data_IF_519600543015
#
_entry.id   IF_519600543015
#
_cell.length_a   1.000
_cell.length_b   1.000
_cell.length_c   1.000
_cell.angle_alpha   90.00
_cell.angle_beta   90.00
_cell.angle_gamma   90.00
#
_symmetry.space_group_name_H-M   'P 1'
#
loop_
_entity.id
_entity.type
_entity.pdbx_description
1 polymer ?
#
# COMPACT_ATOMS: atom_id res chain seq x y z
N UNK A 1 17.19 3.70 -9.50
CA UNK A 1 16.56 3.31 -10.59
C UNK A 1 15.50 2.43 -10.56
N UNK A 2 15.71 1.07 -9.62
CA UNK A 2 15.12 -0.18 -9.60
C UNK A 2 12.95 -0.25 -8.92
N UNK A 3 13.18 0.46 -7.99
CA UNK A 3 12.17 0.31 -6.77
C UNK A 3 10.51 0.52 -7.81
N UNK A 4 11.02 1.91 -7.92
CA UNK A 4 10.03 2.23 -8.55
C UNK A 4 9.37 1.67 -9.86
N UNK A 5 10.58 1.25 -10.25
CA UNK A 5 10.62 0.29 -11.41
C UNK A 5 9.66 -0.75 -11.39
N UNK A 6 10.41 -1.54 -10.44
CA UNK A 6 9.54 -2.86 -10.12
C UNK A 6 8.22 -2.96 -9.55
N UNK A 7 8.00 -1.85 -8.82
CA UNK A 7 6.62 -1.49 -8.19
C UNK A 7 5.57 -1.20 -9.48
N UNK A 8 6.19 -0.69 -10.62
CA UNK A 8 5.27 -0.02 -11.71
C UNK A 8 4.55 -0.79 -12.16
N UNK A 9 5.59 -1.80 -12.79
CA UNK A 9 5.78 -3.15 -13.78
C UNK A 9 5.80 -2.73 -15.10
N UNK A 10 6.30 -1.61 -15.53
CA UNK A 10 5.99 -1.33 -16.81
C UNK A 10 7.25 -1.51 -17.24
N UNK A 11 7.19 -1.59 -19.10
CA UNK A 11 8.16 -1.96 -19.95
C UNK A 11 8.76 -0.69 -20.52
N UNK A 12 8.43 0.50 -19.81
CA UNK A 12 9.32 1.84 -19.93
C UNK A 12 10.50 2.12 -18.86
N UNK A 13 11.82 1.41 -19.61
CA UNK A 13 12.61 2.23 -18.16
C UNK A 13 13.26 3.40 -17.72
N UNK A 14 12.47 3.46 -16.62
CA UNK A 14 12.55 4.53 -15.97
C UNK A 14 14.00 4.97 -16.01
N UNK A 15 14.43 6.44 -15.70
CA UNK A 15 15.77 6.71 -15.53
C UNK A 15 15.48 8.44 -14.47
N UNK A 16 16.71 8.21 -13.79
CA UNK A 16 17.58 9.29 -12.79
C UNK A 16 17.99 10.18 -13.77
N UNK A 17 17.43 10.95 -14.12
CA UNK A 17 18.25 12.29 -15.01
C UNK A 17 17.94 13.41 -14.80
N UNK A 18 18.55 14.28 -13.48
CA UNK A 18 18.04 15.49 -13.40
C UNK A 18 18.17 16.59 -14.52
N UNK A 19 18.93 16.51 -15.38
CA UNK A 19 18.92 17.06 -16.55
C UNK A 19 17.54 17.64 -18.18
N UNK A 20 16.94 16.19 -17.62
CA UNK A 20 15.57 15.98 -18.02
C UNK A 20 14.80 17.83 -17.21
N UNK A 21 15.08 18.02 -16.12
CA UNK A 21 14.15 19.27 -15.95
C UNK A 21 14.42 20.83 -15.92
N UNK A 22 15.81 20.93 -16.36
CA UNK A 22 16.80 21.78 -16.50
C UNK A 22 16.33 23.29 -17.35
N UNK A 23 14.92 22.61 -18.41
CA UNK A 23 14.29 23.65 -19.32
C UNK A 23 13.19 23.71 -18.89
N UNK A 24 12.77 22.96 -17.52
CA UNK A 24 11.41 23.06 -16.98
C UNK A 24 10.73 24.21 -16.01
N UNK A 25 9.87 24.73 -15.67
CA UNK A 25 9.59 25.07 -14.82
C UNK A 25 8.97 23.94 -13.13
N UNK A 26 9.79 23.64 -12.95
CA UNK A 26 10.10 22.75 -11.67
C UNK A 26 10.57 23.50 -10.69
N UNK A 27 9.76 23.40 -9.27
CA UNK A 27 10.32 23.65 -7.74
C UNK A 27 10.61 22.38 -7.18
N UNK A 28 11.64 22.50 -6.90
CA UNK A 28 12.56 22.03 -5.88
C UNK A 28 12.59 21.79 -4.54
N UNK A 29 11.89 21.87 -3.90
CA UNK A 29 11.10 22.23 -2.81
C UNK A 29 10.00 20.98 -2.46
N UNK A 30 9.90 20.06 -1.51
CA UNK A 30 8.79 19.37 -0.98
C UNK A 30 8.48 19.22 0.64
N UNK A 31 7.11 18.94 0.55
CA UNK A 31 6.47 19.01 1.58
C UNK A 31 5.66 17.65 1.70
N UNK A 32 5.97 16.75 2.65
CA UNK A 32 5.44 15.45 2.94
C UNK A 32 4.13 15.73 3.20
N UNK A 33 2.80 15.32 2.65
CA UNK A 33 1.93 15.17 2.61
C UNK A 33 0.96 14.31 3.87
N UNK A 34 -0.27 14.61 4.45
CA UNK A 34 -0.76 13.60 5.62
C UNK A 34 -1.15 12.62 4.23
N UNK A 35 -1.85 12.66 3.40
CA UNK A 35 -2.26 11.78 2.43
C UNK A 35 -1.62 10.70 1.97
N UNK A 36 0.02 10.93 1.80
CA UNK A 36 0.83 10.42 1.04
C UNK A 36 1.54 9.60 2.39
N UNK A 37 1.11 9.91 3.45
CA UNK A 37 1.29 9.15 4.54
C UNK A 37 0.66 7.94 4.96
N UNK A 38 -0.36 8.15 4.90
CA UNK A 38 -1.90 7.42 4.72
C UNK A 38 -1.38 6.24 3.65
N UNK A 39 -1.24 6.86 2.61
CA UNK A 39 -1.28 5.97 1.29
C UNK A 39 0.01 5.19 1.44
N UNK A 40 0.80 4.97 2.20
CA UNK A 40 1.91 4.67 2.26
C UNK A 40 1.95 3.24 3.28
N UNK A 41 0.77 2.84 3.92
CA UNK A 41 0.44 2.10 5.08
C UNK A 41 0.48 0.48 4.64
N UNK A 42 1.70 0.36 3.85
CA UNK A 42 1.49 -1.23 2.81
C UNK A 42 2.07 -2.16 3.81
N UNK A 43 1.35 -2.60 4.79
CA UNK A 43 1.19 -3.56 5.79
C UNK A 43 0.99 -4.75 5.24
N UNK A 44 -0.15 -5.02 3.99
CA UNK A 44 -0.48 -6.18 3.44
C UNK A 44 0.74 -6.87 2.55
N UNK A 45 2.03 -6.23 2.25
CA UNK A 45 3.58 -6.72 2.37
C UNK A 45 3.80 -8.15 3.28
N UNK A 46 3.66 -8.18 4.75
CA UNK A 46 4.15 -8.69 4.93
C UNK A 46 3.56 -9.46 5.49
N UNK A 47 4.63 -11.11 5.42
CA UNK A 47 4.03 -12.64 5.35
C UNK A 47 3.55 -12.90 6.92
N UNK A 48 3.33 -14.35 6.82
CA UNK A 48 2.64 -14.92 7.88
C UNK A 48 3.59 -15.10 9.08
N UNK A 49 4.55 -15.45 8.19
CA UNK A 49 6.26 -15.94 8.96
C UNK A 49 7.14 -15.16 8.22
N UNK A 50 8.84 -15.22 8.79
CA UNK A 50 9.62 -14.89 7.86
C UNK A 50 10.70 -16.01 7.92
N UNK A 51 11.27 -16.46 6.57
CA UNK A 51 11.57 -17.56 6.15
C UNK A 51 13.24 -16.67 6.16
N UNK A 52 14.15 -17.44 7.05
CA UNK A 52 15.76 -17.01 6.66
C UNK A 52 16.95 -18.23 7.12
N UNK A 53 17.43 -18.32 5.50
CA UNK A 53 18.34 -19.45 6.05
C UNK A 53 17.80 -21.18 6.75
N UNK A 54 16.64 -21.31 5.98
CA UNK A 54 16.25 -22.36 6.48
C UNK A 54 15.15 -22.85 7.57
N UNK A 55 15.38 -21.14 8.51
CA UNK A 55 14.59 -21.41 9.45
C UNK A 55 13.07 -20.46 9.71
N UNK A 56 12.48 -20.83 9.86
CA UNK A 56 11.05 -19.94 10.21
C UNK A 56 10.62 -19.54 11.32
N UNK A 57 10.72 -17.98 11.18
CA UNK A 57 10.79 -17.35 12.35
C UNK A 57 9.00 -16.94 12.54
N UNK A 58 8.32 -16.37 13.71
CA UNK A 58 7.20 -16.26 14.09
C UNK A 58 7.33 -14.68 13.99
N UNK A 59 6.39 -13.87 13.94
CA UNK A 59 6.42 -12.68 14.39
C UNK A 59 7.29 -12.45 15.93
N UNK A 60 6.53 -12.97 16.62
CA UNK A 60 6.93 -13.15 18.26
C UNK A 60 8.61 -13.26 18.16
N UNK A 61 9.09 -14.09 17.49
CA UNK A 61 10.64 -14.16 16.84
C UNK A 61 11.15 -12.71 16.74
N UNK A 62 10.64 -12.60 15.54
CA UNK A 62 11.34 -11.47 14.45
C UNK A 62 11.51 -10.29 14.94
N UNK A 63 9.69 -9.89 15.49
CA UNK A 63 9.53 -8.02 16.31
C UNK A 63 10.48 -8.31 17.17
N UNK A 64 11.19 -7.07 17.66
CA UNK A 64 12.66 -6.53 18.81
C UNK A 64 13.28 -7.70 18.50
N UNK A 65 13.76 -8.55 17.79
CA UNK A 65 14.82 -9.40 18.24
C UNK A 65 16.38 -8.83 17.82
N UNK A 66 17.20 -8.48 18.90
CA UNK A 66 18.39 -7.98 18.64
C UNK A 66 19.68 -9.00 18.28
N UNK A 67 18.91 -9.83 18.13
CA UNK A 67 20.19 -10.93 17.76
C UNK A 67 20.05 -11.42 16.24
N UNK A 68 19.21 -11.55 15.30
CA UNK A 68 18.81 -11.90 14.09
C UNK A 68 20.24 -11.48 13.21
N UNK A 69 20.06 -10.25 13.32
CA UNK A 69 21.55 -9.78 12.26
C UNK A 69 22.59 -10.20 12.49
N UNK A 70 23.12 -10.63 13.99
CA UNK A 70 24.23 -10.65 14.19
C UNK A 70 24.19 -12.20 14.17
N UNK A 71 23.48 -12.77 14.21
CA UNK A 71 23.38 -14.40 13.90
C UNK A 71 23.44 -15.24 12.61
N UNK A 72 22.79 -14.45 11.72
CA UNK A 72 22.53 -14.67 10.22
C UNK A 72 23.70 -14.24 9.40
N UNK A 73 24.04 -12.98 9.85
CA UNK A 73 24.58 -11.98 9.32
C UNK A 73 23.91 -11.52 7.50
N UNK A 74 24.49 -10.56 6.88
CA UNK A 74 23.84 -9.16 6.24
C UNK A 74 23.29 -10.59 4.98
N UNK A 75 24.14 -11.01 4.43
CA UNK A 75 24.26 -11.93 3.33
C UNK A 75 22.98 -12.85 3.09
N UNK A 76 22.92 -13.32 4.36
CA UNK A 76 21.64 -14.86 4.58
C UNK A 76 20.44 -13.97 4.80
N UNK A 77 20.40 -12.87 5.22
CA UNK A 77 19.14 -11.95 5.13
C UNK A 77 18.42 -11.42 4.06
N UNK A 78 19.50 -11.21 3.21
CA UNK A 78 19.01 -10.16 1.56
C UNK A 78 18.97 -11.46 1.51
N UNK A 79 19.60 -12.86 0.98
CA UNK A 79 19.55 -13.84 0.13
C UNK A 79 17.99 -14.25 0.89
N UNK A 80 17.18 -14.54 1.68
CA UNK A 80 16.30 -15.14 2.22
C UNK A 80 15.14 -14.35 1.94
N UNK A 81 15.38 -12.90 2.14
CA UNK A 81 14.77 -11.92 1.64
C UNK A 81 14.20 -11.61 0.38
N UNK A 82 15.30 -11.82 -0.27
CA UNK A 82 14.83 -11.57 -1.83
C UNK A 82 14.35 -12.90 -2.19
N UNK A 83 14.36 -13.77 -1.88
CA UNK A 83 13.20 -15.02 -2.27
C UNK A 83 12.40 -15.07 -1.59
N UNK A 84 12.04 -14.77 -0.54
CA UNK A 84 10.35 -14.65 -0.27
C UNK A 84 9.34 -13.49 -0.62
N UNK A 85 8.25 -14.17 -1.02
CA UNK A 85 7.02 -12.90 -1.85
C UNK A 85 6.54 -12.57 -0.70
N UNK A 86 6.57 -10.72 -1.08
CA UNK A 86 5.73 -10.41 -0.33
C UNK A 86 4.48 -10.70 -0.91
N UNK A 87 3.32 -10.05 0.09
CA UNK A 87 1.79 -10.03 -0.09
C UNK A 87 1.46 -8.84 -0.76
N UNK A 88 0.12 -9.32 -1.73
CA UNK A 88 -0.55 -8.27 -2.19
C UNK A 88 -0.84 -7.13 -1.29
N UNK A 89 -0.77 -5.85 -1.81
CA UNK A 89 -1.36 -4.32 -1.30
C UNK A 89 -2.47 -4.07 -1.76
N UNK A 90 -2.97 -4.03 -2.73
CA UNK A 90 -5.25 -3.55 -2.73
C UNK A 90 -5.53 -5.05 -3.00
N UNK A 91 -7.28 -4.93 -3.22
CA UNK A 91 -7.70 -5.84 -3.08
C UNK A 91 -8.39 -6.72 -2.14
N UNK A 92 -8.05 -5.97 -0.98
CA UNK A 92 -9.07 -6.59 0.37
C UNK A 92 -8.08 -7.86 1.11
N UNK A 93 -8.65 -7.99 2.44
CA UNK A 93 -8.58 -9.00 2.61
C UNK A 93 -6.75 -9.74 3.02
N UNK A 94 -6.00 -8.96 2.94
CA UNK A 94 -4.38 -9.05 2.95
C UNK A 94 -3.53 -8.39 4.07
N UNK A 95 -4.41 -8.39 4.99
CA UNK A 95 -3.35 -7.65 6.13
C UNK A 95 -2.98 -8.54 7.62
N UNK A 96 -2.11 -9.23 7.71
CA UNK A 96 -1.77 -9.98 8.90
C UNK A 96 -2.11 -9.37 10.38
N UNK A 97 -2.69 -10.74 10.87
CA UNK A 97 -3.63 -10.28 12.23
C UNK A 97 -2.59 -9.28 13.42
N UNK A 98 -1.53 -10.23 13.33
CA UNK A 98 -0.44 -9.11 14.24
C UNK A 98 -0.35 -7.87 13.87
N UNK A 99 -0.38 -7.51 12.28
CA UNK A 99 -0.16 -5.63 12.18
C UNK A 99 -1.37 -5.41 11.83
N UNK A 100 -2.66 -5.88 12.13
CA UNK A 100 -4.43 -4.90 11.76
C UNK A 100 -4.62 -3.85 12.53
N UNK A 101 -3.74 -4.02 13.57
CA UNK A 101 -3.91 -2.72 14.72
C UNK A 101 -3.42 -1.12 14.17
N UNK A 102 -2.41 -1.50 13.11
CA UNK A 102 -1.92 -0.41 12.59
C UNK A 102 -3.06 -0.01 11.72
N UNK A 103 -3.73 -0.71 11.04
CA UNK A 103 -4.32 -0.32 10.01
C UNK A 103 -6.08 0.40 10.64
N UNK A 104 -6.26 -0.04 11.75
CA UNK A 104 -7.41 0.51 12.54
C UNK A 104 -6.86 2.03 13.06
N UNK A 105 -5.59 1.79 13.46
CA UNK A 105 -4.88 3.33 13.83
C UNK A 105 -5.21 4.55 12.73
N UNK A 106 -4.68 3.94 11.23
CA UNK A 106 -4.74 4.90 10.38
C UNK A 106 -6.40 5.25 9.89
N UNK A 107 -7.10 4.50 10.21
CA UNK A 107 -8.91 4.46 10.08
C UNK A 107 -9.26 5.95 11.02
N UNK A 108 -8.75 5.66 12.49
CA UNK A 108 -9.34 6.38 12.83
C UNK A 108 -8.31 7.93 13.40
N UNK A 109 -6.69 7.68 12.74
CA UNK A 109 -6.30 8.97 12.47
C UNK A 109 -7.01 10.00 11.21
N UNK A 110 -7.05 9.10 10.58
CA UNK A 110 -7.92 9.62 9.48
C UNK A 110 -9.26 10.75 9.42
N UNK A 111 -9.94 9.76 10.23
CA UNK A 111 -11.24 10.58 11.09
C UNK A 111 -11.01 11.56 11.34
N UNK A 112 -9.69 11.53 12.66
CA UNK A 112 -9.31 12.63 13.62
C UNK A 112 -9.18 14.03 12.63
N UNK A 113 -7.92 13.73 11.69
CA UNK A 113 -7.59 14.47 10.29
C UNK A 113 -8.55 15.07 9.66
N UNK A 114 -9.99 14.42 9.67
CA UNK A 114 -10.94 14.72 8.53
C UNK A 114 -10.91 14.34 7.43
N UNK A 115 -9.86 14.06 6.72
CA UNK A 115 -9.39 13.46 5.38
C UNK A 115 -10.83 13.60 4.53
N UNK A 116 -11.16 14.14 3.59
CA UNK A 116 -11.93 13.90 2.85
C UNK A 116 -12.42 12.75 2.22
N UNK A 117 -13.55 12.09 1.78
CA UNK A 117 -14.01 11.26 1.06
C UNK A 117 -12.93 10.97 -0.12
N UNK A 118 -12.92 9.54 -0.21
CA UNK A 118 -11.75 9.04 -1.01
C UNK A 118 -12.35 9.56 -2.71
N UNK A 119 -13.84 9.64 -3.16
CA UNK A 119 -14.39 10.15 -4.50
C UNK A 119 -13.45 11.88 -4.76
N UNK A 120 -13.88 12.64 -3.04
CA UNK A 120 -12.70 13.66 -3.36
C UNK A 120 -11.57 14.06 -3.64
N UNK A 121 -10.59 12.87 -3.56
CA UNK A 121 -9.37 12.82 -3.99
C UNK A 121 -9.46 12.23 -5.23
N UNK A 122 -10.30 11.39 -5.44
CA UNK A 122 -10.30 10.57 -7.26
C UNK A 122 -10.27 11.87 -8.19
N UNK A 123 -11.10 12.70 -7.98
CA UNK A 123 -11.24 14.21 -8.58
C UNK A 123 -10.50 14.97 -8.74
N UNK A 124 -10.07 14.82 -7.18
CA UNK A 124 -8.60 16.24 -7.21
C UNK A 124 -7.52 15.38 -7.98
N UNK A 125 -6.79 14.40 -7.79
CA UNK A 125 -6.05 13.92 -9.27
C UNK A 125 -6.22 13.38 -10.50
N UNK A 126 -7.42 14.05 -11.03
CA UNK A 126 -8.36 14.24 -12.38
C UNK A 126 -8.74 12.60 -12.38
N UNK A 127 -9.27 11.67 -11.63
CA UNK A 127 -10.12 10.11 -11.88
C UNK A 127 -11.47 10.24 -11.69
N UNK A 128 -12.07 9.50 -12.71
CA UNK A 128 -13.15 9.91 -12.12
C UNK A 128 -13.99 9.01 -10.93
N UNK A 129 -14.59 9.83 -10.78
CA UNK A 129 -15.16 9.05 -8.60
C UNK A 129 -16.51 7.77 -9.35
N UNK A 130 -16.07 7.10 -8.01
CA UNK A 130 -17.09 5.93 -8.25
C UNK A 130 -18.74 6.55 -8.32
N UNK A 131 -19.08 5.13 -9.33
CA UNK A 131 -20.58 5.44 -8.70
C UNK A 131 -21.51 4.93 -8.00
N UNK A 132 -20.50 3.43 -8.17
CA UNK A 132 -20.95 2.68 -7.64
C UNK A 132 -19.95 1.65 -6.31
N UNK A 133 -19.94 0.64 -4.90
CA UNK A 133 -19.21 0.08 -5.06
C UNK A 133 -18.84 -1.42 -5.85
N UNK A 134 -19.57 -1.54 -6.50
CA UNK A 134 -19.51 -2.59 -7.42
C UNK A 134 -18.68 -2.23 -8.79
N UNK A 135 -18.85 -0.80 -8.61
CA UNK A 135 -17.86 -0.08 -9.87
C UNK A 135 -16.20 0.18 -9.77
N UNK A 136 -16.46 -0.20 -7.91
CA UNK A 136 -15.11 0.47 -7.07
C UNK A 136 -14.22 -1.27 -6.80
N UNK A 137 -15.21 -2.02 -6.71
CA UNK A 137 -14.53 -3.87 -6.37
C UNK A 137 -15.50 -4.50 -7.04
N UNK A 138 -14.42 -5.35 -7.84
CA UNK A 138 -15.39 -6.75 -8.33
C UNK A 138 -15.55 -7.91 -7.20
N UNK A 139 -14.78 -7.73 -6.27
CA UNK A 139 -15.59 -8.89 -5.15
C UNK A 139 -16.88 -8.19 -4.37
N UNK A 140 -17.88 -9.05 -4.88
CA UNK A 140 -19.33 -8.80 -4.06
C UNK A 140 -19.53 -8.94 -2.94
N UNK A 141 -18.81 -9.46 -2.18
CA UNK A 141 -18.61 -9.90 -0.71
C UNK A 141 -18.36 -8.29 0.25
N UNK A 142 -16.78 -7.49 -0.85
CA UNK A 142 -16.67 -6.49 -0.19
C UNK A 142 -17.83 -5.33 -0.61
N UNK A 143 -18.03 -5.43 -1.85
CA UNK A 143 -19.09 -4.17 -2.36
C UNK A 143 -20.11 -4.28 -1.32
N UNK A 144 -20.99 -5.44 -0.88
CA UNK A 144 -21.99 -5.49 -0.30
C UNK A 144 -21.74 -5.36 1.59
N UNK A 145 -20.82 -5.70 1.94
CA UNK A 145 -20.16 -5.15 3.16
C UNK A 145 -20.11 -3.49 3.36
N UNK A 146 -19.64 -3.07 2.15
CA UNK A 146 -19.11 -1.89 1.96
C UNK A 146 -20.91 -0.31 2.06
N UNK A 147 -21.07 -1.06 1.41
CA UNK A 147 -22.69 -0.67 0.65
C UNK A 147 -23.61 -0.48 2.40
N UNK A 148 -23.57 -1.34 2.76
CA UNK A 148 -23.86 -1.75 3.65
C UNK A 148 -23.56 -0.71 4.61
N UNK A 149 -22.67 -0.65 5.35
CA UNK A 149 -21.70 0.15 6.47
C UNK A 149 -21.54 1.70 5.84
N UNK A 150 -21.56 1.96 4.54
CA UNK A 150 -21.22 3.59 4.27
C UNK A 150 -22.38 4.02 3.93
N UNK A 151 -23.22 3.04 3.36
CA UNK A 151 -24.45 3.50 2.68
C UNK A 151 -24.58 4.55 1.40
N UNK A 152 -23.07 5.13 1.34
CA UNK A 152 -23.23 5.76 -0.27
C UNK A 152 -21.55 5.53 -0.43
N UNK A 153 -21.30 5.88 -1.50
CA UNK A 153 -20.05 5.61 -1.88
C UNK A 153 -19.38 6.70 -1.74
N UNK A 154 -19.92 8.18 -2.03
CA UNK A 154 -19.22 9.61 -1.67
C UNK A 154 -18.85 9.40 -0.11
N UNK A 155 -19.25 8.41 0.51
CA UNK A 155 -18.81 8.46 1.99
C UNK A 155 -17.45 7.68 2.23
N UNK A 156 -17.26 6.84 1.42
CA UNK A 156 -15.92 6.17 1.61
C UNK A 156 -14.72 6.86 1.53
N UNK A 157 -14.47 6.20 3.37
CA UNK A 157 -13.13 6.91 3.43
C UNK A 157 -11.80 6.52 3.02
N UNK A 158 -11.02 7.12 2.82
CA UNK A 158 -9.82 7.48 1.83
C UNK A 158 -8.77 5.83 2.03
N UNK A 159 -8.47 5.98 3.09
CA UNK A 159 -7.09 5.00 3.43
C UNK A 159 -8.04 3.48 3.59
N UNK A 160 -9.01 2.70 3.84
CA UNK A 160 -9.79 1.85 3.42
C UNK A 160 -10.63 1.51 2.26
N UNK A 161 -10.87 2.83 1.09
CA UNK A 161 -10.37 2.63 -0.23
C UNK A 161 -9.72 2.04 -1.11
N UNK A 162 -8.09 2.74 -0.83
CA UNK A 162 -6.92 2.20 -1.29
C UNK A 162 -6.63 1.30 -1.02
N UNK A 163 -6.65 0.46 0.42
CA UNK A 163 -6.62 -1.23 0.64
C UNK A 163 -7.82 -2.01 -0.14
N UNK A 164 -9.02 -1.83 -0.69
CA UNK A 164 -9.90 -2.28 -1.05
C UNK A 164 -10.75 -2.34 -2.16
N UNK A 165 -9.76 -0.86 -3.41
CA UNK A 165 -9.69 -0.77 -5.13
C UNK A 165 -9.51 -2.20 -5.19
N UNK A 166 -10.58 -2.16 -6.51
CA UNK A 166 -9.54 -3.34 -7.66
C UNK A 166 -8.44 -3.45 -8.07
N UNK A 167 -7.80 -4.27 -7.99
CA UNK A 167 -6.20 -4.44 -8.53
C UNK A 167 -6.43 -4.30 -10.19
N UNK A 168 -5.06 -3.55 -10.48
CA UNK A 168 -5.15 -3.69 -12.36
C UNK A 168 -4.56 -5.12 -12.23
N UNK A 169 -4.61 -5.70 -13.47
CA UNK A 169 -4.65 -7.17 -13.84
C UNK A 169 -2.49 -7.56 -13.74
N UNK A 170 -2.56 -8.38 -12.76
CA UNK A 170 -1.07 -8.32 -12.63
C UNK A 170 -0.71 -7.38 -11.44
N UNK A 171 -0.98 -6.28 -11.45
CA UNK A 171 -0.46 -5.32 -10.02
C UNK A 171 -0.14 -5.67 -9.18
N UNK A 172 0.10 -4.72 -8.07
CA UNK A 172 0.32 -4.79 -6.66
C UNK A 172 -0.98 -4.14 -6.28
N UNK A 173 -1.40 -3.15 -6.82
CA UNK A 173 -2.39 -2.25 -6.04
C UNK A 173 -3.42 -1.52 -7.40
N UNK A 174 -4.29 -1.33 -7.37
CA UNK A 174 -5.60 -0.33 -8.19
C UNK A 174 -4.98 0.83 -8.75
N UNK A 175 -5.55 1.21 -9.28
CA UNK A 175 -5.55 3.08 -9.80
C UNK A 175 -5.41 4.08 -9.03
N UNK A 176 -5.82 4.14 -7.83
CA UNK A 176 -5.72 5.40 -6.45
C UNK A 176 -4.58 5.02 -6.63
N UNK A 177 -3.81 4.25 -6.22
CA UNK A 177 -2.70 4.25 -5.09
C UNK A 177 -1.24 4.43 -6.38
#
# INVERSE_FOLDING_TARGET
>A
EEYVQHLSGYLLDLKFDPTLLFNSQFQYGNRISLEFSQLYHWHPLMPDSFHINGDELSYKHFLFNTSILTHYGVEKLVDSFSRQIAGQIGGGHNINAVVTHVAVGTIKESRQLRIQPFNEYRKRFNLEPYASFRDFSDNEEIAQTLEELYGDIDALEFYPALMLEKTRPGAIFGESM
#
